data_IF_044178805261
#
_entry.id   IF_044178805261
#
_cell.length_a   1.000
_cell.length_b   1.000
_cell.length_c   1.000
_cell.angle_alpha   90.00
_cell.angle_beta   90.00
_cell.angle_gamma   90.00
#
_symmetry.space_group_name_H-M   'P 1'
#
loop_
_entity.id
_entity.type
_entity.pdbx_description
1 polymer ?
#
# COMPACT_ATOMS: atom_id res chain seq x y z
N UNK A 1 -42.60 -34.46 -44.58
CA UNK A 1 -42.87 -35.86 -44.12
C UNK A 1 -42.22 -35.40 -42.68
N UNK A 2 -42.72 -35.45 -41.63
CA UNK A 2 -42.49 -36.17 -39.90
C UNK A 2 -41.41 -35.41 -39.08
N UNK A 3 -41.82 -34.60 -38.36
CA UNK A 3 -42.45 -34.24 -37.29
C UNK A 3 -41.56 -35.75 -35.70
N UNK A 4 -41.37 -35.28 -35.31
CA UNK A 4 -40.69 -35.94 -33.52
C UNK A 4 -40.74 -34.94 -32.93
N UNK A 5 -41.77 -34.37 -31.94
CA UNK A 5 -41.77 -34.04 -30.66
C UNK A 5 -41.67 -35.03 -29.92
N UNK A 6 -40.86 -34.37 -28.83
CA UNK A 6 -40.44 -35.23 -27.10
C UNK A 6 -40.30 -34.41 -26.21
N UNK A 7 -41.96 -34.33 -25.73
CA UNK A 7 -42.06 -33.72 -24.40
C UNK A 7 -41.76 -34.30 -23.24
N UNK A 8 -41.46 -33.72 -22.01
CA UNK A 8 -40.87 -33.95 -20.94
C UNK A 8 -41.89 -33.94 -20.01
N UNK A 9 -42.18 -35.22 -19.16
CA UNK A 9 -43.74 -34.61 -17.73
C UNK A 9 -43.40 -33.94 -16.72
N UNK A 10 -44.32 -33.02 -16.45
CA UNK A 10 -43.81 -32.56 -15.32
C UNK A 10 -44.40 -33.30 -13.99
N UNK A 11 -43.95 -34.04 -13.20
CA UNK A 11 -44.40 -34.72 -11.84
C UNK A 11 -44.68 -33.42 -10.98
N UNK A 12 -45.93 -33.72 -10.51
CA UNK A 12 -46.58 -32.55 -9.25
C UNK A 12 -47.03 -33.75 -8.07
N UNK A 13 -46.24 -33.38 -6.83
CA UNK A 13 -46.31 -34.22 -5.79
C UNK A 13 -47.21 -33.33 -4.63
N UNK A 14 -48.09 -33.95 -3.58
CA UNK A 14 -49.20 -33.62 -3.02
C UNK A 14 -49.14 -32.64 -1.81
N UNK A 15 -49.24 -31.63 -1.41
CA UNK A 15 -49.61 -31.36 -0.40
C UNK A 15 -50.41 -32.20 0.59
N UNK A 16 -49.80 -32.46 1.93
CA UNK A 16 -49.83 -32.57 3.13
C UNK A 16 -50.16 -31.68 4.29
N UNK A 17 -51.87 -31.45 4.22
CA UNK A 17 -52.10 -30.68 5.23
C UNK A 17 -51.69 -31.19 6.79
N UNK A 18 -51.16 -31.40 8.15
CA UNK A 18 -51.31 -31.23 9.25
C UNK A 18 -51.01 -30.46 9.97
N UNK A 19 -52.72 -29.88 11.34
CA UNK A 19 -52.93 -29.67 12.12
C UNK A 19 -51.91 -28.79 12.84
N UNK A 20 -52.55 -27.81 13.62
CA UNK A 20 -51.97 -26.90 14.76
C UNK A 20 -52.48 -27.72 15.90
N UNK A 21 -51.47 -27.67 16.68
CA UNK A 21 -51.59 -27.90 18.17
C UNK A 21 -50.51 -27.13 18.88
N UNK A 22 -49.95 -26.60 19.77
CA UNK A 22 -49.30 -26.52 21.07
C UNK A 22 -48.51 -25.24 21.05
N UNK A 23 -49.30 -23.98 21.46
CA UNK A 23 -48.41 -23.05 22.40
C UNK A 23 -47.85 -23.21 23.58
N UNK A 24 -46.23 -23.47 23.88
CA UNK A 24 -45.37 -22.97 24.88
C UNK A 24 -44.59 -22.30 24.69
N UNK A 25 -45.03 -21.55 25.99
CA UNK A 25 -43.96 -20.43 26.41
C UNK A 25 -42.75 -21.04 27.39
N UNK A 26 -41.27 -20.68 26.00
CA UNK A 26 -40.28 -20.95 26.88
C UNK A 26 -39.12 -20.55 26.42
N UNK A 27 -38.45 -19.11 27.20
CA UNK A 27 -37.15 -19.31 26.88
C UNK A 27 -36.68 -18.50 26.27
N UNK A 28 -36.75 -16.96 26.78
CA UNK A 28 -35.39 -16.50 26.10
C UNK A 28 -33.67 -16.32 25.60
N UNK A 29 -33.27 -17.70 25.28
CA UNK A 29 -32.23 -18.02 25.34
C UNK A 29 -31.35 -16.79 24.28
N UNK A 30 -30.01 -16.20 25.15
CA UNK A 30 -29.60 -14.69 24.49
C UNK A 30 -28.24 -15.99 23.65
N UNK A 31 -28.96 -15.03 22.59
CA UNK A 31 -27.89 -15.41 21.54
C UNK A 31 -26.60 -15.45 21.71
N UNK A 32 -25.70 -16.69 22.17
CA UNK A 32 -24.50 -16.52 22.45
C UNK A 32 -23.47 -15.54 20.75
N UNK A 33 -22.99 -14.74 20.89
CA UNK A 33 -22.43 -14.07 19.88
C UNK A 33 -21.83 -14.61 19.23
N UNK A 34 -21.87 -14.96 17.79
CA UNK A 34 -20.45 -15.66 16.91
C UNK A 34 -19.53 -14.91 17.02
N UNK A 35 -18.52 -15.38 18.25
CA UNK A 35 -17.44 -15.50 17.63
C UNK A 35 -16.22 -16.08 16.81
N UNK A 36 -16.17 -15.27 15.65
CA UNK A 36 -15.40 -16.22 14.76
C UNK A 36 -14.44 -16.38 15.13
N UNK A 37 -14.12 -17.83 15.52
CA UNK A 37 -12.42 -18.63 15.37
C UNK A 37 -11.45 -17.87 14.77
N UNK A 38 -10.34 -17.21 15.65
CA UNK A 38 -9.05 -17.04 13.97
C UNK A 38 -8.97 -18.15 13.31
N UNK A 39 -9.57 -18.15 11.91
CA UNK A 39 -8.90 -18.67 10.98
C UNK A 39 -7.54 -18.73 11.01
N UNK A 40 -7.12 -19.73 11.39
CA UNK A 40 -5.41 -20.20 11.76
C UNK A 40 -4.53 -19.34 10.72
N UNK A 41 -3.78 -18.14 10.30
CA UNK A 41 -3.43 -17.63 8.90
C UNK A 41 -2.67 -18.93 8.63
N UNK A 42 -3.08 -19.42 7.77
CA UNK A 42 -2.23 -20.26 6.70
C UNK A 42 -0.82 -19.25 6.29
N UNK A 43 0.29 -19.48 6.25
CA UNK A 43 1.41 -18.73 6.30
C UNK A 43 0.78 -17.88 4.93
N UNK A 44 0.63 -16.79 5.06
CA UNK A 44 0.74 -16.53 3.09
C UNK A 44 2.12 -16.19 2.81
N UNK A 45 2.06 -16.64 1.77
CA UNK A 45 2.98 -16.62 1.13
C UNK A 45 3.94 -15.33 1.03
N UNK A 46 5.02 -15.24 1.89
CA UNK A 46 5.55 -14.42 1.90
C UNK A 46 5.91 -13.63 0.69
N UNK A 47 4.91 -12.21 -0.04
CA UNK A 47 5.71 -12.10 -1.54
C UNK A 47 6.96 -11.17 -1.08
N UNK A 48 7.80 -12.06 -1.87
CA UNK A 48 9.15 -11.52 -1.82
C UNK A 48 9.14 -9.80 -2.16
N UNK A 49 9.97 -9.09 -1.43
CA UNK A 49 9.41 -7.67 -1.13
C UNK A 49 11.01 -7.37 -1.90
N UNK A 50 11.36 -7.63 -3.55
CA UNK A 50 12.27 -6.78 -4.28
C UNK A 50 12.09 -5.52 -4.11
N UNK A 51 13.54 -4.96 -4.19
CA UNK A 51 13.81 -3.35 -4.54
C UNK A 51 14.94 -2.85 -4.65
N UNK A 52 15.29 -1.90 -4.99
CA UNK A 52 16.18 -1.29 -5.34
C UNK A 52 17.49 -0.87 -4.53
N UNK A 53 18.77 -0.73 -4.62
CA UNK A 53 19.26 0.42 -3.94
C UNK A 53 19.10 1.41 -3.35
N UNK A 54 18.59 2.36 -4.77
CA UNK A 54 18.17 3.71 -4.52
C UNK A 54 17.00 3.80 -4.32
N UNK A 55 15.62 2.79 -4.24
CA UNK A 55 14.44 2.51 -3.45
C UNK A 55 14.59 2.18 -2.06
N UNK A 56 15.61 1.52 -1.66
CA UNK A 56 15.55 1.32 0.03
C UNK A 56 16.11 2.47 0.60
N UNK A 57 16.89 3.19 -0.19
CA UNK A 57 17.84 4.18 0.70
C UNK A 57 16.46 5.20 0.63
N UNK A 58 15.37 5.39 -0.01
CA UNK A 58 14.53 6.52 0.19
C UNK A 58 13.37 5.95 1.15
N UNK A 59 12.87 5.00 1.28
CA UNK A 59 12.46 4.57 2.73
C UNK A 59 13.20 4.27 3.64
N UNK A 60 14.45 4.58 3.67
CA UNK A 60 15.24 4.36 4.94
C UNK A 60 15.30 5.98 5.39
N UNK A 61 15.37 7.12 4.48
CA UNK A 61 15.32 8.19 4.66
C UNK A 61 13.76 8.76 5.02
N UNK A 62 12.79 8.40 4.69
CA UNK A 62 11.18 8.96 5.03
C UNK A 62 11.31 8.48 6.65
N UNK A 63 11.94 7.23 6.56
CA UNK A 63 11.69 5.88 8.30
C UNK A 63 12.02 7.29 9.18
N UNK A 64 13.46 7.70 8.93
CA UNK A 64 14.55 8.47 9.45
C UNK A 64 14.10 10.21 9.68
N UNK A 65 13.21 10.34 8.97
CA UNK A 65 13.06 11.70 8.89
C UNK A 65 11.30 12.13 9.87
N UNK A 66 9.98 10.37 9.69
CA UNK A 66 9.58 10.55 10.68
C UNK A 66 9.50 10.76 11.70
N UNK A 67 10.94 9.94 11.85
CA UNK A 67 11.11 9.14 13.69
C UNK A 67 12.12 10.47 14.14
N UNK A 68 12.69 11.48 13.50
CA UNK A 68 13.68 12.54 14.52
C UNK A 68 12.83 13.97 14.17
N UNK A 69 12.39 13.94 13.17
CA UNK A 69 12.17 15.43 13.10
C UNK A 69 10.22 15.40 13.08
N UNK A 70 9.56 14.87 12.18
CA UNK A 70 7.89 15.17 12.05
C UNK A 70 7.64 14.79 13.32
N UNK A 71 7.69 13.50 13.90
CA UNK A 71 7.16 12.68 15.17
C UNK A 71 7.26 13.71 16.42
N UNK A 72 8.36 14.01 16.77
CA UNK A 72 9.13 15.03 17.87
C UNK A 72 8.24 16.39 17.48
N UNK A 73 8.38 17.16 16.45
CA UNK A 73 7.23 18.47 16.20
C UNK A 73 6.09 18.10 16.43
N UNK A 74 5.11 17.64 16.14
CA UNK A 74 3.91 17.08 15.88
C UNK A 74 3.45 16.49 17.64
N UNK A 75 4.46 15.85 18.14
CA UNK A 75 4.44 15.63 19.85
C UNK A 75 3.83 16.77 20.58
N UNK A 76 5.06 17.67 20.33
CA UNK A 76 5.47 19.17 21.06
C UNK A 76 3.95 20.10 20.94
N UNK A 77 3.67 20.00 19.51
CA UNK A 77 2.61 20.87 19.25
C UNK A 77 1.20 20.11 20.04
N UNK A 78 1.03 18.55 20.16
CA UNK A 78 -0.29 18.04 21.33
C UNK A 78 0.40 18.62 22.60
N UNK A 79 1.42 18.52 23.17
CA UNK A 79 1.64 18.76 24.44
C UNK A 79 0.71 19.99 24.89
N UNK A 80 1.27 21.02 24.22
CA UNK A 80 1.01 22.58 24.25
C UNK A 80 -0.30 22.63 23.90
N UNK A 81 -0.85 22.12 23.09
CA UNK A 81 -2.38 21.79 22.67
C UNK A 81 -3.04 21.40 24.15
N UNK A 82 -2.34 20.46 24.38
CA UNK A 82 -3.21 19.94 25.94
C UNK A 82 -2.99 20.56 26.83
N UNK A 83 -2.51 21.70 27.39
CA UNK A 83 -2.27 22.80 27.90
C UNK A 83 -3.10 23.77 28.07
N UNK A 84 -3.67 24.41 26.95
CA UNK A 84 -4.67 25.54 26.82
C UNK A 84 -6.48 25.07 26.51
N UNK A 85 -6.56 24.39 27.81
CA UNK A 85 -7.95 24.43 28.04
C UNK A 85 -8.31 22.79 27.86
N UNK A 86 -10.10 22.72 27.30
CA UNK A 86 -10.48 21.38 27.46
C UNK A 86 -10.27 20.80 26.05
N UNK A 87 -9.82 19.67 26.25
CA UNK A 87 -9.35 18.53 24.92
C UNK A 87 -9.92 18.59 24.15
N UNK A 88 -11.40 18.09 24.71
CA UNK A 88 -12.88 17.42 24.29
C UNK A 88 -12.69 18.55 22.61
N UNK A 89 -12.68 20.07 22.83
CA UNK A 89 -13.28 21.19 21.71
C UNK A 89 -12.32 21.89 21.72
N UNK A 90 -10.57 21.28 21.82
CA UNK A 90 -9.71 21.86 21.62
C UNK A 90 -9.12 21.32 20.20
N UNK A 91 -9.23 22.14 18.84
CA UNK A 91 -9.52 21.29 17.46
C UNK A 91 -7.70 21.20 17.01
N UNK A 92 -6.80 21.76 18.00
CA UNK A 92 -5.24 21.25 17.38
C UNK A 92 -4.95 20.16 17.82
N UNK A 93 -5.44 19.99 19.51
CA UNK A 93 -5.11 18.64 20.23
C UNK A 93 -5.61 17.73 19.17
N UNK A 94 -6.94 17.71 19.09
CA UNK A 94 -7.14 16.78 17.86
C UNK A 94 -6.84 16.36 17.11
N UNK A 95 -6.40 17.67 16.17
CA UNK A 95 -6.05 17.49 14.74
C UNK A 95 -4.30 16.96 15.05
N UNK A 96 -3.82 17.15 15.54
CA UNK A 96 -2.40 16.64 16.23
C UNK A 96 -2.60 14.95 16.91
N UNK A 97 -3.22 14.66 17.10
CA UNK A 97 -3.64 13.10 17.61
C UNK A 97 -3.87 12.45 16.00
N UNK A 98 -4.38 13.03 15.34
CA UNK A 98 -4.71 12.12 14.18
C UNK A 98 -3.63 12.21 13.51
N UNK A 99 -2.94 13.37 13.00
CA UNK A 99 -1.21 13.00 12.53
C UNK A 99 -0.69 12.32 13.37
N UNK A 100 -0.19 12.34 14.58
CA UNK A 100 0.16 10.82 15.29
C UNK A 100 -0.16 9.68 15.19
N UNK A 101 -1.12 9.56 15.10
CA UNK A 101 -1.67 8.12 14.44
C UNK A 101 -1.00 7.57 12.88
N UNK A 102 -1.48 8.88 12.15
CA UNK A 102 -1.27 9.01 10.67
C UNK A 102 0.48 8.55 10.94
N UNK A 103 1.31 9.25 11.24
CA UNK A 103 2.98 8.94 11.68
C UNK A 103 3.44 7.92 11.59
N UNK A 104 2.67 7.22 13.11
CA UNK A 104 2.99 6.09 13.81
C UNK A 104 2.86 5.37 12.86
N UNK A 105 1.47 5.10 12.02
CA UNK A 105 1.29 3.86 11.08
C UNK A 105 2.00 3.80 9.91
N UNK A 106 2.41 5.06 9.27
CA UNK A 106 3.69 5.24 7.96
C UNK A 106 4.68 4.58 8.80
N UNK A 107 5.36 4.80 9.91
CA UNK A 107 6.64 4.26 10.37
C UNK A 107 6.28 2.94 10.59
N UNK A 108 5.22 2.06 11.36
CA UNK A 108 5.37 0.64 10.93
C UNK A 108 5.66 0.65 9.70
N UNK A 109 4.43 1.04 9.11
CA UNK A 109 4.59 0.48 7.46
C UNK A 109 6.04 0.05 6.82
N UNK A 110 6.37 1.44 7.13
CA UNK A 110 7.93 1.69 6.37
C UNK A 110 9.14 0.77 7.10
N UNK A 111 8.79 0.28 9.04
CA UNK A 111 9.81 -0.63 8.98
C UNK A 111 9.52 -2.09 8.90
N UNK A 112 8.10 -2.00 8.10
CA UNK A 112 7.86 -3.67 7.81
C UNK A 112 8.20 -3.97 6.44
N UNK A 113 8.70 -3.20 5.47
CA UNK A 113 8.47 -2.93 4.33
C UNK A 113 10.23 -2.84 4.02
N UNK A 114 11.30 -1.91 4.92
CA UNK A 114 12.60 -2.29 5.13
C UNK A 114 13.15 -3.41 5.66
N UNK A 115 12.46 -4.09 6.33
CA UNK A 115 12.63 -5.29 7.33
C UNK A 115 12.68 -6.72 6.27
N UNK A 116 11.79 -6.34 5.97
CA UNK A 116 11.31 -7.61 4.99
C UNK A 116 11.82 -7.39 2.96
N UNK A 117 12.77 -6.01 2.72
CA UNK A 117 13.11 -5.81 1.42
C UNK A 117 14.20 -6.91 1.21
N UNK A 118 14.32 -7.50 0.31
CA UNK A 118 15.51 -8.56 -0.96
C UNK A 118 15.57 -7.75 -1.73
N UNK A 119 17.28 -6.68 -1.34
CA UNK A 119 17.96 -5.54 -2.19
C UNK A 119 18.54 -6.17 -3.37
N UNK A 120 17.78 -5.93 -4.75
CA UNK A 120 18.27 -6.21 -6.40
C UNK A 120 19.15 -5.26 -6.52
N UNK A 121 20.69 -4.99 -6.97
CA UNK A 121 21.06 -4.35 -8.29
C UNK A 121 21.20 -4.37 -9.09
N UNK A 122 20.45 -3.57 -9.97
CA UNK A 122 20.42 -3.52 -11.21
C UNK A 122 21.94 -3.81 -11.98
N UNK A 123 22.96 -2.88 -11.80
CA UNK A 123 24.28 -2.82 -11.98
C UNK A 123 25.34 -4.05 -11.73
N UNK A 124 25.26 -4.87 -10.98
CA UNK A 124 25.76 -5.85 -10.45
C UNK A 124 25.74 -7.26 -12.34
N UNK A 125 26.92 -6.87 -12.99
CA UNK A 125 26.93 -7.91 -13.82
C UNK A 125 26.00 -9.27 -13.56
N UNK A 126 25.42 -9.38 -14.97
CA UNK A 126 24.72 -11.25 -14.98
C UNK A 126 25.18 -11.70 -15.82
N UNK A 127 25.17 -12.79 -16.03
CA UNK A 127 26.16 -13.82 -16.61
C UNK A 127 24.66 -15.60 -17.28
N UNK A 128 25.29 -15.62 -18.26
CA UNK A 128 24.10 -16.36 -19.05
C UNK A 128 22.94 -16.34 -19.26
N UNK A 129 21.93 -16.40 -18.74
CA UNK A 129 20.32 -16.40 -19.43
C UNK A 129 20.03 -15.33 -18.77
N UNK A 130 20.28 -15.13 -17.12
CA UNK A 130 20.25 -13.80 -16.29
C UNK A 130 20.49 -12.78 -17.45
N UNK A 131 21.49 -12.01 -18.00
CA UNK A 131 22.04 -11.25 -18.70
C UNK A 131 20.60 -11.00 -19.80
N UNK A 132 20.47 -11.94 -20.64
CA UNK A 132 19.54 -11.83 -21.64
C UNK A 132 18.27 -11.42 -21.65
N UNK A 133 17.41 -11.83 -20.21
CA UNK A 133 16.11 -12.37 -19.86
C UNK A 133 15.84 -11.28 -18.93
N UNK A 134 14.37 -11.03 -19.60
CA UNK A 134 14.05 -9.73 -17.90
C UNK A 134 13.98 -10.08 -16.69
N UNK A 135 14.58 -9.65 -15.87
CA UNK A 135 14.22 -10.23 -14.07
C UNK A 135 13.88 -8.80 -13.86
N UNK A 136 14.01 -8.78 -12.47
CA UNK A 136 13.52 -7.67 -11.53
C UNK A 136 14.94 -6.41 -11.95
N UNK A 137 14.87 -5.23 -11.57
CA UNK A 137 15.66 -4.64 -12.05
C UNK A 137 15.92 -4.48 -13.94
N UNK A 138 15.68 -4.95 -14.71
CA UNK A 138 15.41 -4.71 -15.96
C UNK A 138 14.76 -3.67 -16.45
N UNK A 139 16.08 -3.14 -17.93
CA UNK A 139 14.66 -2.45 -18.20
C UNK A 139 14.25 -2.88 -20.14
N UNK A 140 13.22 -3.13 -20.42
CA UNK A 140 12.68 -3.42 -21.38
C UNK A 140 12.16 -2.48 -22.09
N UNK A 141 12.53 -2.69 -23.19
CA UNK A 141 12.47 -2.03 -24.74
C UNK A 141 10.87 -2.80 -25.51
N UNK A 142 10.26 -2.65 -25.82
CA UNK A 142 9.01 -3.54 -26.51
C UNK A 142 8.40 -2.70 -27.20
N UNK A 143 7.32 -3.48 -28.59
CA UNK A 143 6.67 -2.82 -29.21
C UNK A 143 5.35 -3.29 -29.10
N UNK A 144 4.21 -2.62 -29.34
CA UNK A 144 2.71 -3.45 -29.34
C UNK A 144 2.39 -4.05 -30.84
N UNK A 145 1.53 -3.90 -31.05
CA UNK A 145 0.94 -4.67 -32.50
C UNK A 145 0.80 -3.60 -33.67
N UNK A 146 0.91 -2.31 -32.90
CA UNK A 146 0.80 -0.55 -33.87
C UNK A 146 1.72 -0.53 -34.53
N UNK A 147 3.03 -1.35 -33.59
CA UNK A 147 4.12 -0.79 -33.94
C UNK A 147 4.83 0.54 -33.02
N UNK A 148 4.02 0.85 -31.87
CA UNK A 148 4.27 1.93 -31.29
C UNK A 148 5.60 1.16 -29.74
N UNK A 149 6.51 2.10 -30.04
CA UNK A 149 7.61 1.34 -28.76
C UNK A 149 7.31 2.03 -27.36
N UNK A 150 7.97 1.11 -26.58
CA UNK A 150 7.93 2.02 -25.21
C UNK A 150 8.91 1.14 -24.31
N UNK A 151 9.80 1.83 -23.53
CA UNK A 151 10.45 1.66 -22.59
C UNK A 151 10.21 1.42 -21.17
N UNK A 152 10.37 1.16 -20.50
CA UNK A 152 9.72 0.42 -18.80
C UNK A 152 10.84 -0.05 -18.25
N UNK A 153 11.36 -0.42 -17.01
CA UNK A 153 11.97 -0.39 -16.16
C UNK A 153 10.97 -1.03 -14.79
N UNK A 154 11.84 -2.76 -14.86
CA UNK A 154 10.78 -3.35 -13.96
C UNK A 154 11.76 -3.41 -12.41
N UNK A 155 10.64 -2.56 -11.40
CA UNK A 155 11.39 -2.14 -10.21
C UNK A 155 10.31 -2.77 -9.06
N UNK A 156 10.63 -2.57 -8.07
CA UNK A 156 10.08 -3.04 -6.46
C UNK A 156 7.87 -2.08 -6.54
N UNK A 157 7.61 -2.50 -5.28
CA UNK A 157 6.15 -2.04 -5.08
C UNK A 157 5.78 -0.90 -5.02
N UNK A 158 7.07 -0.46 -4.17
CA UNK A 158 7.47 1.16 -3.50
C UNK A 158 8.21 1.71 -4.46
N UNK A 159 8.73 1.79 -5.38
CA UNK A 159 9.25 2.39 -6.12
C UNK A 159 8.60 2.70 -7.81
N UNK A 160 7.56 2.33 -7.90
CA UNK A 160 6.49 2.20 -9.17
C UNK A 160 6.57 4.13 -8.99
N UNK A 161 6.60 4.22 -10.27
CA UNK A 161 6.56 6.08 -11.16
C UNK A 161 6.48 6.15 -12.73
N UNK A 162 5.13 6.43 -12.69
CA UNK A 162 4.66 6.30 -14.18
C UNK A 162 5.35 7.46 -14.97
N UNK A 163 5.62 8.74 -14.29
CA UNK A 163 6.23 9.82 -15.36
C UNK A 163 7.72 9.30 -15.48
N UNK A 164 8.37 8.01 -15.06
CA UNK A 164 9.77 7.26 -15.12
C UNK A 164 9.70 5.95 -16.00
N UNK A 165 8.83 5.76 -16.43
CA UNK A 165 8.09 4.56 -16.91
C UNK A 165 8.28 3.39 -16.16
N UNK A 166 8.32 3.57 -14.48
CA UNK A 166 9.16 2.54 -13.60
C UNK A 166 7.61 1.86 -13.24
N UNK A 167 7.18 0.34 -13.43
CA UNK A 167 6.62 -0.44 -13.25
C UNK A 167 6.69 -1.29 -12.59
N UNK A 168 5.69 -2.11 -11.23
CA UNK A 168 6.31 -3.10 -10.47
C UNK A 168 6.30 -4.15 -10.96
N UNK A 169 7.31 -4.88 -10.24
CA UNK A 169 7.36 -6.63 -11.28
C UNK A 169 5.94 -7.30 -11.14
N UNK A 170 5.26 -7.30 -9.81
CA UNK A 170 3.92 -7.78 -9.62
C UNK A 170 2.75 -7.02 -10.80
N UNK A 171 2.81 -6.20 -11.15
CA UNK A 171 1.90 -5.68 -12.23
C UNK A 171 1.52 -6.33 -13.70
N UNK A 172 0.67 -6.67 -14.19
CA UNK A 172 0.34 -7.47 -15.25
C UNK A 172 1.14 -7.16 -16.37
N UNK A 173 1.55 -6.29 -16.66
CA UNK A 173 2.99 -6.20 -18.02
C UNK A 173 4.00 -6.22 -17.40
N UNK A 174 4.67 -6.02 -15.93
CA UNK A 174 5.60 -6.38 -14.95
C UNK A 174 5.58 -8.23 -15.15
N UNK A 175 4.68 -8.70 -15.10
CA UNK A 175 4.79 -10.46 -15.08
C UNK A 175 4.81 -10.65 -16.14
N UNK A 176 3.91 -10.03 -17.58
CA UNK A 176 4.21 -10.16 -18.43
C UNK A 176 5.51 -10.34 -19.09
N UNK A 177 6.15 -9.20 -18.70
CA UNK A 177 8.00 -9.66 -19.23
C UNK A 177 8.44 -10.04 -18.88
N UNK A 178 8.38 -10.83 -17.57
CA UNK A 178 9.31 -11.47 -16.51
C UNK A 178 9.66 -12.44 -17.13
N UNK A 179 11.33 -12.61 -17.19
CA UNK A 179 11.19 -13.97 -17.95
C UNK A 179 11.87 -13.84 -19.33
N UNK A 180 10.99 -13.04 -20.32
CA UNK A 180 11.35 -12.65 -21.50
C UNK A 180 12.63 -12.29 -22.45
N UNK A 181 12.96 -12.41 -23.54
CA UNK A 181 14.24 -12.13 -23.89
C UNK A 181 14.23 -11.38 -25.18
N UNK A 182 15.10 -10.50 -25.73
CA UNK A 182 14.94 -9.80 -27.01
C UNK A 182 14.41 -10.93 -28.09
N UNK A 183 12.98 -10.42 -29.33
CA UNK A 183 12.85 -11.35 -29.86
C UNK A 183 11.66 -11.46 -29.44
N UNK A 184 10.84 -12.47 -28.26
CA UNK A 184 9.96 -12.62 -27.50
C UNK A 184 8.87 -11.74 -27.82
N UNK A 185 7.41 -13.03 -27.85
CA UNK A 185 6.17 -12.25 -28.40
C UNK A 185 5.37 -12.61 -27.33
N UNK A 186 5.40 -11.94 -25.88
CA UNK A 186 4.63 -11.81 -24.85
C UNK A 186 2.87 -11.60 -25.10
N UNK A 187 1.72 -12.10 -24.41
CA UNK A 187 0.33 -11.98 -24.49
C UNK A 187 0.17 -11.19 -23.11
N UNK A 188 -0.07 -9.77 -23.16
CA UNK A 188 -0.58 -9.08 -22.15
C UNK A 188 -1.96 -8.91 -21.73
N UNK A 189 -2.56 -9.77 -20.72
CA UNK A 189 -3.74 -9.96 -20.43
C UNK A 189 -4.61 -8.33 -19.50
N UNK A 190 -5.87 -7.60 -19.80
CA UNK A 190 -6.01 -6.33 -19.51
C UNK A 190 -7.58 -6.58 -19.56
N UNK A 191 -8.06 -5.78 -18.33
CA UNK A 191 -9.47 -5.46 -18.40
C UNK A 191 -9.95 -5.80 -19.68
N UNK A 192 -9.60 -4.56 -20.37
CA UNK A 192 -10.26 -4.04 -22.06
C UNK A 192 -9.92 -5.25 -23.05
N UNK A 193 -9.41 -6.17 -22.57
CA UNK A 193 -8.92 -7.43 -23.70
C UNK A 193 -7.24 -7.41 -23.66
N UNK A 194 -6.72 -8.55 -25.09
CA UNK A 194 -5.32 -9.06 -24.85
C UNK A 194 -4.99 -8.53 -25.78
N UNK A 195 -3.66 -7.80 -25.54
CA UNK A 195 -2.90 -6.87 -26.50
C UNK A 195 -1.41 -7.75 -26.49
N UNK A 196 -0.83 -8.11 -27.76
CA UNK A 196 0.40 -8.77 -27.95
C UNK A 196 1.28 -7.40 -27.80
N UNK A 197 2.41 -8.09 -27.20
CA UNK A 197 3.60 -7.45 -26.96
C UNK A 197 5.05 -8.14 -27.80
N UNK A 198 6.39 -7.13 -28.46
CA UNK A 198 7.20 -7.76 -28.78
C UNK A 198 8.35 -7.33 -27.87
N UNK A 199 9.39 -8.03 -27.39
CA UNK A 199 10.26 -7.44 -26.76
C UNK A 199 11.28 -7.45 -27.73
N UNK A 200 11.51 -6.07 -27.52
CA UNK A 200 12.93 -5.61 -28.72
C UNK A 200 14.54 -5.60 -27.92
N UNK A 201 14.22 -5.17 -26.57
CA UNK A 201 15.47 -5.25 -25.98
C UNK A 201 15.38 -5.36 -24.50
N UNK A 202 16.37 -6.06 -23.80
CA UNK A 202 16.59 -5.97 -22.75
C UNK A 202 17.92 -6.16 -21.88
N UNK A 203 17.90 -4.43 -21.61
CA UNK A 203 19.30 -4.27 -20.62
C UNK A 203 18.89 -3.97 -19.09
N UNK A 204 20.20 -3.77 -18.10
CA UNK A 204 20.03 -3.80 -16.98
C UNK A 204 21.20 -2.50 -16.94
N UNK A 205 20.42 -1.43 -16.24
CA UNK A 205 21.10 -0.42 -16.13
C UNK A 205 20.83 0.61 -14.82
N UNK A 206 21.29 1.50 -14.13
CA UNK A 206 21.06 2.00 -12.92
C UNK A 206 19.64 2.76 -13.21
N UNK A 207 18.71 2.25 -12.16
CA UNK A 207 17.26 2.93 -12.30
C UNK A 207 17.62 3.74 -11.02
N UNK A 208 16.83 5.42 -11.42
CA UNK A 208 17.43 6.32 -10.88
C UNK A 208 15.86 6.25 -9.85
N UNK A 209 16.07 5.90 -8.73
CA UNK A 209 14.06 6.54 -7.94
C UNK A 209 14.42 8.25 -7.47
N UNK A 210 13.23 8.50 -7.01
CA UNK A 210 13.20 9.52 -6.98
C UNK A 210 14.01 9.86 -5.33
N UNK A 211 14.91 10.93 -4.66
CA UNK A 211 14.95 10.49 -3.38
C UNK A 211 14.00 11.42 -2.56
N UNK A 212 14.24 10.69 -1.14
CA UNK A 212 12.74 11.92 -0.61
C UNK A 212 13.22 12.48 -0.62
N UNK A 213 12.03 13.79 -0.68
CA UNK A 213 12.42 15.07 0.36
C UNK A 213 11.52 15.71 1.29
N UNK A 214 12.02 16.32 1.99
CA UNK A 214 11.37 16.91 3.01
C UNK A 214 10.11 17.47 2.66
N UNK A 215 8.60 17.51 3.53
CA UNK A 215 7.61 18.19 2.70
C UNK A 215 8.04 19.51 2.96
N UNK A 216 7.33 20.93 2.50
CA UNK A 216 7.65 22.47 2.34
C UNK A 216 7.46 22.79 4.02
N UNK A 217 7.62 23.18 4.70
CA UNK A 217 7.14 23.64 5.67
C UNK A 217 8.00 22.73 7.35
N UNK A 218 8.77 21.59 6.91
CA UNK A 218 9.00 21.00 8.45
C UNK A 218 9.83 21.25 8.84
N UNK A 219 11.00 22.67 8.71
CA UNK A 219 11.69 23.39 9.55
C UNK A 219 11.18 24.30 10.00
N UNK A 220 10.02 25.25 9.76
CA UNK A 220 9.26 26.13 10.50
C UNK A 220 8.57 25.72 11.70
N UNK A 221 8.34 24.47 11.90
CA UNK A 221 7.47 24.09 12.91
C UNK A 221 8.26 23.68 14.05
N UNK A 222 9.74 23.72 14.13
CA UNK A 222 10.82 23.86 15.67
C UNK A 222 10.83 25.28 16.02
N UNK A 223 10.19 26.06 14.98
CA UNK A 223 10.71 27.50 15.19
C UNK A 223 9.76 28.39 16.11
N UNK A 224 8.15 28.08 15.74
CA UNK A 224 7.52 28.74 16.89
C UNK A 224 6.48 27.78 17.73
N UNK A 225 6.98 27.73 18.62
CA UNK A 225 6.57 27.86 20.09
C UNK A 225 6.09 29.15 20.47
N UNK A 226 5.02 29.81 20.53
CA UNK A 226 4.73 30.78 21.36
C UNK A 226 5.37 31.17 22.86
N UNK A 227 6.07 31.76 23.05
CA UNK A 227 6.78 32.27 24.20
C UNK A 227 5.56 32.38 25.06
N UNK A 228 5.41 31.62 26.57
CA UNK A 228 4.60 31.40 27.25
C UNK A 228 4.51 33.07 27.72
N UNK A 229 3.44 33.75 27.69
CA UNK A 229 2.99 34.99 28.32
C UNK A 229 3.49 34.86 29.78
N UNK A 230 5.36 35.76 29.90
CA UNK A 230 4.78 35.76 31.71
C UNK A 230 3.87 36.44 32.29
N UNK A 231 3.30 35.92 33.23
CA UNK A 231 1.97 36.12 33.93
C UNK A 231 2.77 37.87 34.76
N UNK A 232 2.10 38.78 34.28
CA UNK A 232 2.74 40.13 35.40
C UNK A 232 2.50 39.72 36.51
N UNK A 233 3.70 39.93 37.15
CA UNK A 233 4.47 40.21 38.47
C UNK A 233 2.96 41.19 39.43
N UNK A 234 2.68 40.45 40.53
CA UNK A 234 1.66 40.88 41.04
C UNK A 234 2.40 41.45 42.41
N UNK A 235 3.29 42.36 42.41
CA UNK A 235 4.44 42.56 43.05
C UNK A 235 3.80 44.23 43.47
N UNK A 236 3.90 44.41 44.72
CA UNK A 236 3.65 45.77 45.33
C UNK A 236 2.32 46.47 45.30
N UNK A 237 1.27 45.88 46.03
CA UNK A 237 0.55 46.34 47.54
C UNK A 237 1.33 46.41 48.94
N UNK A 238 1.92 47.02 49.30
CA UNK A 238 2.47 47.06 50.67
C UNK A 238 2.56 48.75 51.25
N UNK A 239 1.94 49.30 52.05
CA UNK A 239 1.93 50.27 53.29
C UNK A 239 2.21 51.35 52.89
N UNK A 240 0.33 52.08 52.90
CA UNK A 240 0.88 53.26 54.28
C UNK A 240 -0.95 53.36 54.83
#
# INVERSE_FOLDING_TARGET
MNSHERGYPISVHPRSLRALTGFALEGHEMRKGFTKKPQADEPATRVKNYITPSGLQRLKDEHRFLLTRERPAVTEVVAWAAGNGDRSENADYQYGKRRLRQIDGRIRFLTKRIEAAEVVDPEVPRTGQAATRAFFGATVRYANTAGAERVVSIVGTDEVDLNRNHISWVSPLGRALLKSAAGDSIVLQLPGGTEYLTVLEVCYERISVEPFREPPGSEASTKRLPRQRESPDEGERGAT
#
